data_IF_652770875193
#
_entry.id   IF_652770875193
#
_cell.length_a   1.000
_cell.length_b   1.000
_cell.length_c   1.000
_cell.angle_alpha   90.00
_cell.angle_beta   90.00
_cell.angle_gamma   90.00
#
_symmetry.space_group_name_H-M   'P 1'
#
loop_
_entity.id
_entity.type
_entity.pdbx_description
1 polymer ?
#
# COMPACT_ATOMS: atom_id res chain seq x y z
N UNK A 1 1.76 -35.20 -12.33
CA UNK A 1 0.66 -33.52 -12.57
C UNK A 1 1.45 -33.10 -11.51
N UNK A 2 2.39 -32.91 -10.12
CA UNK A 2 2.90 -32.66 -9.24
C UNK A 2 3.86 -32.09 -9.94
N UNK A 3 4.66 -32.82 -10.89
CA UNK A 3 6.23 -32.14 -11.23
C UNK A 3 5.93 -31.37 -12.10
N UNK A 4 4.61 -31.10 -12.96
CA UNK A 4 4.57 -29.84 -13.83
C UNK A 4 3.95 -28.62 -13.16
N UNK A 5 3.88 -28.84 -12.00
CA UNK A 5 3.12 -27.78 -11.43
C UNK A 5 4.57 -27.01 -10.08
N UNK A 6 5.27 -27.69 -9.91
CA UNK A 6 6.18 -27.42 -8.90
C UNK A 6 7.65 -26.84 -9.97
N UNK A 7 7.81 -27.12 -11.79
CA UNK A 7 8.58 -27.05 -12.21
C UNK A 7 8.74 -25.83 -12.30
N UNK A 8 7.92 -24.77 -12.56
CA UNK A 8 7.96 -22.90 -12.96
C UNK A 8 8.61 -22.84 -11.81
N UNK A 9 8.57 -22.86 -10.65
CA UNK A 9 9.22 -22.77 -9.01
C UNK A 9 10.74 -23.41 -9.19
N UNK A 10 11.20 -23.88 -9.67
CA UNK A 10 12.26 -25.06 -9.93
C UNK A 10 13.29 -24.25 -10.86
N UNK A 11 12.47 -23.57 -11.59
CA UNK A 11 13.49 -22.76 -12.85
C UNK A 11 13.87 -21.52 -12.31
N UNK A 12 13.30 -20.78 -11.77
CA UNK A 12 13.06 -19.34 -11.09
C UNK A 12 13.87 -19.42 -9.89
N UNK A 13 15.04 -20.43 -9.60
CA UNK A 13 16.14 -19.92 -8.06
C UNK A 13 16.11 -18.33 -7.74
N UNK A 14 15.63 -17.98 -6.73
CA UNK A 14 16.18 -16.82 -6.36
C UNK A 14 18.16 -17.12 -6.04
N UNK A 15 18.17 -15.69 -6.59
CA UNK A 15 19.72 -15.46 -5.28
C UNK A 15 20.18 -15.18 -4.66
N UNK A 16 21.39 -15.39 -3.89
CA UNK A 16 21.08 -14.90 -2.12
C UNK A 16 21.11 -13.50 -2.04
N UNK A 17 21.31 -12.68 -2.67
CA UNK A 17 21.18 -11.32 -2.45
C UNK A 17 19.48 -11.15 -2.81
N UNK A 18 18.88 -11.80 -3.80
CA UNK A 18 17.53 -11.50 -4.04
C UNK A 18 16.46 -11.80 -2.56
N UNK A 19 17.19 -13.50 -2.27
CA UNK A 19 16.72 -13.53 -1.16
C UNK A 19 16.38 -12.71 -0.15
N UNK A 20 17.78 -12.25 0.28
CA UNK A 20 18.62 -11.75 1.29
C UNK A 20 17.44 -10.02 1.58
N UNK A 21 17.39 -9.58 0.34
CA UNK A 21 16.36 -8.15 -0.09
C UNK A 21 15.11 -8.77 0.48
N UNK A 22 14.71 -9.35 -0.04
CA UNK A 22 12.99 -9.38 -0.05
C UNK A 22 12.87 -9.90 1.09
N UNK A 23 13.39 -10.83 2.15
CA UNK A 23 12.98 -10.59 3.60
C UNK A 23 13.34 -9.58 4.26
N UNK A 24 14.29 -8.40 3.62
CA UNK A 24 14.76 -7.56 5.12
C UNK A 24 13.71 -6.59 4.25
N UNK A 25 13.34 -6.52 2.93
CA UNK A 25 11.98 -5.23 2.73
C UNK A 25 10.97 -5.95 3.36
N UNK A 26 10.18 -7.43 3.12
CA UNK A 26 9.54 -7.75 3.51
C UNK A 26 8.90 -7.31 4.84
N UNK A 27 10.09 -7.55 5.93
CA UNK A 27 9.85 -7.11 7.31
C UNK A 27 9.58 -5.74 7.39
N UNK A 28 10.04 -4.58 6.86
CA UNK A 28 9.83 -3.41 7.26
C UNK A 28 8.01 -3.67 6.33
N UNK A 29 7.84 -3.47 5.13
CA UNK A 29 6.33 -3.20 4.64
C UNK A 29 5.23 -4.48 5.75
N UNK A 30 5.71 -5.29 6.58
CA UNK A 30 5.33 -6.30 7.53
C UNK A 30 4.95 -4.56 8.58
N UNK A 31 6.08 -4.15 8.88
CA UNK A 31 5.95 -3.45 10.14
C UNK A 31 5.00 -2.22 9.79
N UNK A 32 5.18 -1.29 9.00
CA UNK A 32 4.15 -0.58 8.44
C UNK A 32 2.78 -0.51 8.38
N UNK A 33 2.40 -1.88 8.05
CA UNK A 33 1.05 -2.08 7.83
C UNK A 33 0.58 -2.71 9.46
N UNK A 34 1.31 -3.15 10.13
CA UNK A 34 1.62 -3.41 11.72
C UNK A 34 1.18 -2.32 12.51
N UNK A 35 1.83 -1.29 12.62
CA UNK A 35 2.16 0.15 12.94
C UNK A 35 0.72 0.71 12.28
N UNK A 36 0.46 0.80 11.45
CA UNK A 36 -0.77 1.60 10.90
C UNK A 36 -2.10 1.17 11.28
N UNK A 37 -2.32 -0.37 11.09
CA UNK A 37 -3.63 -1.06 11.88
C UNK A 37 -3.94 -1.19 12.99
N UNK A 38 -2.44 -1.17 13.80
CA UNK A 38 -2.75 -1.07 15.39
C UNK A 38 -3.11 -0.06 15.96
N UNK A 39 -2.63 1.68 15.24
CA UNK A 39 -3.06 2.43 15.82
C UNK A 39 -4.50 2.90 15.20
N UNK A 40 -5.15 2.20 13.56
CA UNK A 40 -6.50 2.28 13.74
C UNK A 40 -7.13 1.87 14.61
N UNK A 41 -6.85 0.29 14.89
CA UNK A 41 -8.24 -0.33 15.83
C UNK A 41 -7.68 -0.23 17.49
N UNK A 42 -6.65 0.43 17.90
CA UNK A 42 -6.46 0.79 19.22
C UNK A 42 -6.67 2.87 19.17
N UNK A 43 -7.52 3.35 18.28
CA UNK A 43 -7.76 4.61 18.23
C UNK A 43 -8.75 4.96 19.38
N UNK A 44 -9.92 4.21 19.81
CA UNK A 44 -10.60 4.04 20.75
C UNK A 44 -9.61 4.56 22.74
N UNK A 45 -9.45 3.62 22.42
CA UNK A 45 -7.72 3.35 23.21
C UNK A 45 -7.18 4.35 23.56
N UNK A 46 -6.54 4.73 22.32
CA UNK A 46 -5.32 5.98 22.18
C UNK A 46 -6.39 7.04 22.43
N UNK A 47 -7.26 7.68 21.82
CA UNK A 47 -8.13 8.67 21.73
C UNK A 47 -8.66 9.22 23.57
N UNK A 48 -8.80 8.12 24.33
CA UNK A 48 -9.22 8.51 25.48
C UNK A 48 -8.26 8.95 26.45
N UNK A 49 -6.66 8.17 26.17
CA UNK A 49 -6.02 8.68 27.07
C UNK A 49 -4.75 9.81 26.49
N UNK A 50 -4.95 10.69 25.12
CA UNK A 50 -4.22 11.62 24.46
C UNK A 50 -5.17 12.48 24.34
N UNK A 51 -5.77 12.43 24.06
CA UNK A 51 -7.24 13.65 23.16
C UNK A 51 -8.27 13.84 24.53
N UNK A 52 -8.27 13.62 25.72
CA UNK A 52 -9.83 13.94 26.36
C UNK A 52 -10.53 14.88 26.01
N UNK A 53 -11.52 14.73 25.87
CA UNK A 53 -12.55 15.55 25.52
C UNK A 53 -12.85 16.97 26.15
N UNK A 54 -12.34 16.91 27.40
CA UNK A 54 -12.64 18.21 28.80
C UNK A 54 -12.21 19.82 27.30
N UNK A 55 -11.37 19.16 26.09
CA UNK A 55 -10.80 20.56 25.89
C UNK A 55 -11.20 20.63 24.27
N UNK A 56 -11.93 21.66 24.00
CA UNK A 56 -12.69 21.66 22.87
C UNK A 56 -11.88 21.83 21.23
N UNK A 57 -10.49 21.62 21.44
CA UNK A 57 -9.34 21.46 20.94
C UNK A 57 -9.15 19.48 20.80
N UNK A 58 -9.07 18.92 21.61
CA UNK A 58 -8.50 17.42 21.89
C UNK A 58 -9.49 16.72 20.43
N UNK A 59 -10.53 16.64 20.30
CA UNK A 59 -11.73 15.89 19.66
C UNK A 59 -11.07 16.47 18.05
N UNK A 60 -10.95 17.25 17.53
CA UNK A 60 -10.17 17.74 16.17
C UNK A 60 -9.44 17.45 15.96
N UNK A 61 -8.14 17.11 17.19
CA UNK A 61 -6.70 16.56 17.22
C UNK A 61 -6.63 14.81 16.95
N UNK A 62 -7.70 14.29 17.42
CA UNK A 62 -7.88 13.46 17.40
C UNK A 62 -8.10 12.72 15.70
N UNK A 63 -9.19 13.74 15.36
CA UNK A 63 -9.72 13.28 13.71
C UNK A 63 -8.42 13.71 12.58
N UNK A 64 -7.57 14.53 12.84
CA UNK A 64 -6.62 15.34 12.06
C UNK A 64 -5.63 14.05 12.38
N UNK A 65 -5.03 13.40 13.44
CA UNK A 65 -4.27 12.69 13.72
C UNK A 65 -4.58 11.01 12.83
N UNK A 66 -5.81 10.97 13.00
CA UNK A 66 -6.27 9.54 11.93
C UNK A 66 -5.75 10.53 10.44
N UNK A 67 -6.55 11.28 10.23
CA UNK A 67 -6.95 11.80 8.46
C UNK A 67 -5.32 11.95 8.04
N UNK A 68 -4.21 12.34 8.87
CA UNK A 68 -2.80 12.55 8.58
C UNK A 68 -1.86 11.39 7.97
N UNK A 69 -2.41 10.08 8.53
CA UNK A 69 -1.75 9.11 7.58
C UNK A 69 -2.13 8.86 6.46
N UNK A 70 -2.86 9.35 5.75
CA UNK A 70 -2.95 9.65 4.20
C UNK A 70 -2.43 11.45 3.36
N UNK A 71 -3.02 11.89 4.55
CA UNK A 71 -3.26 13.30 3.68
C UNK A 71 -1.60 13.81 3.66
N UNK A 72 -0.93 13.63 4.27
CA UNK A 72 0.36 13.81 4.43
C UNK A 72 1.53 13.36 3.70
N UNK A 73 0.56 11.47 3.20
CA UNK A 73 1.63 10.57 2.32
C UNK A 73 2.35 11.54 0.99
N UNK A 74 1.66 12.46 0.20
CA UNK A 74 2.32 13.06 -1.16
C UNK A 74 3.51 14.21 -0.77
N UNK A 75 3.59 14.72 0.50
CA UNK A 75 4.59 15.22 0.78
C UNK A 75 5.87 14.69 1.18
N UNK A 76 5.76 13.73 2.10
CA UNK A 76 6.77 12.51 1.77
C UNK A 76 7.14 11.89 0.55
N UNK A 77 6.10 11.72 0.04
CA UNK A 77 6.70 10.45 -1.20
C UNK A 77 7.29 12.38 -2.16
N UNK A 78 7.28 13.34 -2.57
CA UNK A 78 8.15 13.76 -3.10
C UNK A 78 9.64 14.12 -2.14
N UNK A 79 9.87 13.94 -1.20
CA UNK A 79 11.02 14.03 0.07
C UNK A 79 11.78 12.77 -0.77
N UNK A 80 11.50 11.82 -0.30
CA UNK A 80 11.59 10.68 -0.20
C UNK A 80 11.54 10.04 -2.07
N UNK A 81 11.14 10.57 -2.91
CA UNK A 81 10.86 10.37 -3.80
C UNK A 81 12.65 10.84 -4.71
N UNK A 82 12.20 12.02 -4.70
CA UNK A 82 13.48 12.90 -4.74
C UNK A 82 14.68 12.46 -4.32
N UNK A 83 14.70 11.77 -3.31
CA UNK A 83 15.93 11.41 -2.01
C UNK A 83 16.73 9.61 -2.57
N UNK A 84 15.15 9.19 -3.22
CA UNK A 84 15.60 7.60 -3.83
C UNK A 84 15.73 7.75 -5.21
N UNK A 85 16.02 8.96 -6.05
CA UNK A 85 16.15 8.99 -7.98
C UNK A 85 17.52 10.25 -7.49
N UNK A 86 17.88 10.70 -6.20
CA UNK A 86 18.82 11.35 -6.20
C UNK A 86 20.33 10.77 -5.49
N UNK A 87 19.79 10.10 -4.28
CA UNK A 87 21.30 8.92 -3.74
C UNK A 87 20.81 7.79 -3.44
N UNK A 88 19.80 7.13 -4.36
CA UNK A 88 19.55 6.07 -4.16
C UNK A 88 18.57 5.25 -3.51
N UNK A 89 17.98 3.95 -3.83
CA UNK A 89 16.78 3.36 -3.38
C UNK A 89 17.54 3.21 -2.05
N UNK A 90 18.57 2.38 -1.80
CA UNK A 90 18.55 1.56 -0.24
C UNK A 90 18.90 3.08 0.52
N UNK A 91 19.68 3.95 0.53
CA UNK A 91 19.65 5.49 1.63
C UNK A 91 18.28 5.59 2.09
N UNK A 92 17.14 5.93 1.07
CA UNK A 92 15.47 5.93 1.21
C UNK A 92 15.28 5.35 1.99
N UNK A 93 15.44 4.06 1.68
CA UNK A 93 14.44 2.87 2.44
C UNK A 93 15.28 2.72 3.77
N UNK A 94 16.34 2.94 4.03
CA UNK A 94 17.11 2.84 5.26
C UNK A 94 16.94 3.85 6.72
N UNK A 95 16.53 5.66 5.73
CA UNK A 95 16.36 6.90 6.31
C UNK A 95 14.32 6.32 7.11
N UNK A 96 14.06 6.34 5.95
CA UNK A 96 12.25 6.08 6.32
C UNK A 96 12.17 4.79 7.73
N UNK A 97 12.82 3.74 7.18
CA UNK A 97 12.41 2.42 8.69
C UNK A 97 13.09 2.86 9.57
N UNK A 98 14.55 4.10 9.69
CA UNK A 98 15.26 4.76 10.82
C UNK A 98 14.11 5.57 11.46
N UNK A 99 13.64 6.25 10.81
CA UNK A 99 12.63 7.30 11.33
C UNK A 99 11.14 6.64 11.81
N UNK A 100 10.70 6.10 11.32
CA UNK A 100 9.58 4.96 11.63
C UNK A 100 9.99 4.09 12.74
N UNK A 101 10.80 3.19 13.36
CA UNK A 101 11.86 2.69 14.55
C UNK A 101 11.42 4.15 15.71
N UNK A 102 12.32 4.98 15.42
CA UNK A 102 11.73 6.26 16.17
C UNK A 102 10.98 6.78 17.03
N UNK A 103 9.99 7.15 15.57
CA UNK A 103 8.54 7.05 16.02
C UNK A 103 7.83 6.07 16.71
N UNK A 104 7.94 5.07 16.95
CA UNK A 104 6.86 3.89 17.21
C UNK A 104 8.09 3.62 19.00
N UNK A 105 9.25 4.08 18.77
CA UNK A 105 10.19 4.14 20.35
C UNK A 105 9.28 4.86 20.90
N UNK A 106 9.15 6.27 20.62
CA UNK A 106 8.97 7.56 21.04
C UNK A 106 7.14 7.35 21.73
N UNK A 107 6.34 6.43 20.48
CA UNK A 107 4.73 6.36 20.96
C UNK A 107 4.76 5.53 22.09
N UNK A 108 5.64 4.40 22.25
CA UNK A 108 5.59 3.66 23.24
C UNK A 108 5.91 4.00 24.61
N UNK A 109 6.52 4.70 24.59
CA UNK A 109 7.42 5.91 26.05
C UNK A 109 6.68 6.90 26.17
N UNK A 110 6.04 7.37 25.33
CA UNK A 110 5.15 9.15 25.82
C UNK A 110 4.03 8.87 27.05
N UNK A 111 4.64 9.68 27.62
CA UNK A 111 3.72 10.37 28.88
C UNK A 111 2.45 10.46 28.22
N UNK A 112 1.28 10.43 29.25
CA UNK A 112 -0.08 10.05 28.90
C UNK A 112 -0.47 11.85 29.07
N UNK A 113 -1.98 12.56 28.34
CA UNK A 113 -2.40 13.57 28.66
C UNK A 113 -2.11 14.21 30.07
N UNK A 114 -2.58 13.33 30.86
CA UNK A 114 -3.05 13.68 32.57
C UNK A 114 -1.15 13.58 33.31
N UNK A 115 0.08 13.66 32.50
CA UNK A 115 0.99 13.76 32.82
C UNK A 115 1.64 14.92 32.66
N UNK A 116 1.63 15.62 31.24
CA UNK A 116 2.23 16.27 30.19
C UNK A 116 1.24 17.36 29.46
N UNK A 117 0.02 16.90 29.50
CA UNK A 117 -1.07 17.69 29.03
C UNK A 117 -1.15 17.36 27.54
N UNK A 118 -1.40 18.82 27.08
CA UNK A 118 -1.96 18.77 25.54
C UNK A 118 -0.14 18.80 24.65
N UNK A 119 1.03 18.86 25.16
CA UNK A 119 2.45 18.61 24.75
C UNK A 119 2.13 16.83 23.96
N UNK A 120 1.32 16.06 24.95
CA UNK A 120 1.26 14.75 24.37
C UNK A 120 0.68 14.13 23.28
N UNK A 121 -0.48 15.56 22.89
CA UNK A 121 -1.38 14.76 21.63
C UNK A 121 -0.15 15.27 20.88
N UNK A 122 0.10 16.74 20.62
CA UNK A 122 1.54 17.21 19.62
C UNK A 122 2.50 16.25 19.55
N UNK A 123 3.08 15.16 19.88
CA UNK A 123 4.16 14.79 20.04
C UNK A 123 3.57 13.27 19.29
N UNK A 124 2.44 12.85 20.04
CA UNK A 124 2.04 11.60 19.40
C UNK A 124 1.28 12.05 17.74
N UNK A 125 0.89 13.54 17.14
CA UNK A 125 0.56 13.59 16.38
C UNK A 125 1.58 14.12 15.49
N UNK A 126 3.02 14.40 15.46
CA UNK A 126 3.95 14.68 14.77
C UNK A 126 4.78 13.22 14.89
N UNK A 127 4.26 12.13 15.12
CA UNK A 127 4.86 10.57 15.25
C UNK A 127 3.96 10.42 13.91
N UNK A 128 3.14 10.69 13.69
CA UNK A 128 1.98 9.96 13.12
C UNK A 128 2.05 10.45 11.48
N UNK A 129 2.12 11.84 11.31
CA UNK A 129 2.47 12.91 9.97
C UNK A 129 4.02 12.05 9.90
N UNK A 130 5.09 12.18 10.58
CA UNK A 130 6.22 11.94 10.39
C UNK A 130 6.39 10.15 9.49
N UNK A 131 5.37 9.49 10.29
CA UNK A 131 5.16 8.04 9.77
C UNK A 131 4.59 7.85 8.66
N UNK A 132 3.28 8.60 8.77
CA UNK A 132 2.39 8.66 7.40
C UNK A 132 3.58 9.15 5.87
N UNK A 133 4.11 10.20 6.23
CA UNK A 133 4.96 11.00 5.07
C UNK A 133 5.80 9.45 4.77
N UNK A 134 6.33 9.06 5.59
CA UNK A 134 7.13 7.74 5.42
C UNK A 134 6.92 6.21 4.65
N UNK A 135 5.55 6.26 4.93
CA UNK A 135 4.92 5.07 4.51
C UNK A 135 5.13 4.98 2.96
N UNK A 136 5.02 5.42 1.82
CA UNK A 136 5.06 5.44 0.66
C UNK A 136 6.54 4.83 0.40
N UNK A 137 7.45 5.26 0.60
CA UNK A 137 9.06 4.73 0.52
C UNK A 137 8.90 3.48 0.83
N UNK A 138 8.34 3.32 2.49
CA UNK A 138 8.65 2.07 2.94
C UNK A 138 7.63 0.69 2.00
N UNK A 139 6.60 0.79 1.68
CA UNK A 139 5.90 -0.15 0.58
C UNK A 139 6.51 -0.24 -0.80
N UNK A 140 5.87 1.34 -1.39
CA UNK A 140 6.56 1.45 -2.94
C UNK A 140 7.84 1.09 -3.34
N UNK A 141 8.45 1.62 -2.35
CA UNK A 141 10.02 2.12 -2.31
C UNK A 141 10.76 0.88 -2.63
N UNK A 142 9.89 -0.48 -1.93
CA UNK A 142 10.34 -2.07 -1.54
C UNK A 142 10.19 -2.64 -2.69
N UNK A 143 8.55 -2.34 -3.23
CA UNK A 143 8.70 -3.01 -4.83
C UNK A 143 9.16 -2.54 -5.82
N UNK A 144 10.08 -1.47 -5.97
CA UNK A 144 10.69 -0.65 -6.72
C UNK A 144 11.90 -1.23 -6.71
N UNK A 145 12.63 -1.29 -5.70
CA UNK A 145 14.22 -1.98 -5.32
C UNK A 145 14.26 -3.44 -5.73
N UNK A 146 12.70 -4.75 -5.20
CA UNK A 146 12.75 -6.03 -6.11
C UNK A 146 12.86 -6.11 -7.27
N UNK A 147 11.82 -5.24 -7.69
CA UNK A 147 11.82 -4.99 -9.56
C UNK A 147 13.37 -4.49 -9.89
N UNK A 148 13.95 -3.74 -9.59
CA UNK A 148 15.56 -3.37 -9.89
C UNK A 148 16.76 -4.41 -9.90
N UNK A 149 16.26 -5.39 -8.93
CA UNK A 149 17.51 -6.06 -8.63
C UNK A 149 17.43 -7.52 -9.50
N UNK A 150 15.77 -7.48 -10.20
CA UNK A 150 15.51 -8.53 -10.62
C UNK A 150 15.59 -9.02 -12.11
N UNK A 151 16.04 -9.77 -12.84
CA UNK A 151 16.42 -9.76 -14.43
C UNK A 151 15.24 -10.02 -15.27
N UNK A 152 14.76 -11.45 -14.87
CA UNK A 152 12.95 -11.33 -15.98
C UNK A 152 11.84 -10.97 -14.72
N UNK A 153 11.10 -11.08 -15.89
CA UNK A 153 9.84 -10.17 -15.17
C UNK A 153 8.91 -10.75 -14.57
N UNK A 154 9.05 -12.40 -14.70
CA UNK A 154 7.73 -13.27 -13.66
C UNK A 154 8.81 -12.99 -12.27
N UNK A 155 10.39 -13.11 -11.93
CA UNK A 155 10.82 -12.79 -10.97
C UNK A 155 10.61 -11.68 -10.64
N UNK A 156 9.98 -10.14 -11.30
CA UNK A 156 10.24 -9.30 -10.53
C UNK A 156 8.56 -9.12 -9.93
N UNK A 157 7.78 -9.95 -11.00
CA UNK A 157 6.03 -9.37 -10.52
C UNK A 157 6.05 -10.24 -9.29
N UNK A 158 7.31 -11.86 -9.17
CA UNK A 158 6.69 -12.67 -8.10
C UNK A 158 7.03 -11.68 -6.72
N UNK A 159 8.77 -11.00 -6.58
CA UNK A 159 8.87 -10.59 -5.70
C UNK A 159 8.59 -9.42 -5.09
N UNK A 160 8.02 -8.63 -5.98
CA UNK A 160 7.38 -7.48 -5.82
C UNK A 160 5.95 -7.54 -5.10
N UNK A 161 5.20 -9.13 -5.78
CA UNK A 161 3.84 -9.65 -5.21
C UNK A 161 4.28 -9.44 -3.79
N UNK A 162 5.33 -10.53 -3.53
CA UNK A 162 5.55 -11.51 -2.25
C UNK A 162 5.24 -10.20 -1.09
N UNK A 163 6.29 -9.10 -1.21
CA UNK A 163 6.23 -8.06 -0.07
C UNK A 163 4.94 -7.80 0.08
N UNK A 164 3.69 -7.51 -0.78
CA UNK A 164 2.11 -7.30 -0.98
C UNK A 164 1.81 -8.20 0.03
N UNK A 165 1.91 -9.45 0.15
CA UNK A 165 1.38 -10.47 0.70
C UNK A 165 1.87 -10.22 2.23
N UNK A 166 3.18 -9.91 2.87
CA UNK A 166 3.39 -8.92 4.30
C UNK A 166 2.75 -8.03 4.58
N UNK A 167 2.13 -6.93 3.78
CA UNK A 167 1.44 -6.13 3.90
C UNK A 167 0.23 -6.79 5.06
N UNK A 168 -0.43 -7.71 4.16
CA UNK A 168 -1.67 -8.17 4.78
C UNK A 168 -1.47 -9.17 6.08
N UNK A 169 -0.19 -9.74 6.14
CA UNK A 169 0.44 -10.85 7.47
C UNK A 169 0.29 -9.40 8.02
N UNK A 170 0.80 -8.05 8.14
CA UNK A 170 0.91 -7.47 9.46
C UNK A 170 -0.24 -6.83 9.84
N UNK A 171 -0.92 -6.20 8.79
CA UNK A 171 -2.56 -6.13 9.20
C UNK A 171 -2.95 -6.89 10.25
N UNK A 172 -2.85 -8.89 9.58
CA UNK A 172 -3.46 -9.46 10.35
C UNK A 172 -2.45 -9.52 11.63
N UNK A 173 -1.68 -9.40 12.05
CA UNK A 173 -1.03 -9.72 13.57
C UNK A 173 -1.41 -8.60 14.20
N UNK A 174 -1.09 -7.01 13.45
CA UNK A 174 -2.29 -6.03 13.95
C UNK A 174 -3.28 -5.93 15.20
N UNK A 175 -4.44 -6.65 14.03
CA UNK A 175 -5.86 -6.92 14.60
C UNK A 175 -5.89 -7.82 15.52
N UNK A 176 -5.03 -8.97 15.59
CA UNK A 176 -4.54 -10.55 16.70
C UNK A 176 -4.35 -9.82 17.97
N UNK A 177 -3.24 -9.09 17.58
CA UNK A 177 -2.96 -8.21 19.10
C UNK A 177 -3.41 -7.29 19.84
N UNK A 178 -4.73 -6.42 18.75
CA UNK A 178 -5.80 -5.31 19.30
C UNK A 178 -6.51 -6.80 19.84
N UNK A 179 -7.05 -7.57 19.29
CA UNK A 179 -8.04 -8.38 20.17
C UNK A 179 -7.41 -9.12 21.48
N UNK A 180 -6.38 -9.55 21.52
CA UNK A 180 -5.44 -9.71 23.02
C UNK A 180 -5.73 -8.94 23.68
N UNK A 181 -5.05 -7.74 23.68
CA UNK A 181 -5.08 -6.46 24.22
C UNK A 181 -6.61 -5.91 25.05
N UNK A 182 -7.49 -5.95 24.34
CA UNK A 182 -9.09 -5.66 24.33
C UNK A 182 -9.56 -6.60 25.55
N UNK A 183 -9.10 -7.60 25.00
CA UNK A 183 -9.51 -8.78 26.19
C UNK A 183 -8.91 -9.19 27.82
N UNK A 184 -7.77 -8.56 27.55
CA UNK A 184 -6.64 -7.70 28.57
C UNK A 184 -7.23 -6.97 29.36
N UNK A 185 -8.15 -6.11 28.76
CA UNK A 185 -8.89 -5.04 29.55
C UNK A 185 -8.36 -3.61 29.16
N UNK A 186 -7.19 -3.81 28.03
CA UNK A 186 -6.28 -2.36 26.95
C UNK A 186 -5.57 -1.89 27.98
N UNK A 187 -4.89 -2.10 29.10
CA UNK A 187 -3.91 -1.60 29.67
C UNK A 187 -2.55 -2.01 29.33
N UNK A 188 -2.66 -2.95 27.98
CA UNK A 188 -1.26 -3.65 27.98
C UNK A 188 -1.09 -2.94 26.50
N UNK A 189 -1.59 -1.67 26.21
CA UNK A 189 -1.36 -1.01 24.57
C UNK A 189 0.25 -0.17 24.21
N UNK A 190 0.55 0.41 25.12
CA UNK A 190 2.38 0.34 25.04
C UNK A 190 3.44 -1.02 25.40
N UNK A 191 3.14 -2.41 25.20
CA UNK A 191 3.49 -3.24 25.16
C UNK A 191 2.96 -3.91 23.43
N UNK A 192 2.33 -3.07 23.09
CA UNK A 192 2.01 -3.44 21.12
C UNK A 192 3.09 -2.58 20.38
N UNK A 193 2.85 -1.68 20.88
CA UNK A 193 3.96 -0.27 20.08
C UNK A 193 5.26 -0.92 20.75
N UNK A 194 5.61 -1.20 21.71
CA UNK A 194 7.13 -1.45 22.24
C UNK A 194 7.61 -2.71 21.04
N UNK A 195 6.95 -3.79 21.03
CA UNK A 195 7.16 -4.69 19.96
C UNK A 195 7.33 -4.22 18.90
N UNK A 196 6.06 -3.29 18.08
CA UNK A 196 6.40 -2.41 17.24
C UNK A 196 8.04 -1.73 16.52
N UNK A 197 8.33 -1.34 17.56
CA UNK A 197 9.53 -0.58 18.23
C UNK A 197 10.36 -1.79 17.82
N UNK A 198 10.71 -2.76 18.51
CA UNK A 198 11.45 -3.27 18.52
C UNK A 198 11.79 -4.12 16.90
N UNK A 199 11.07 -4.56 16.36
CA UNK A 199 10.69 -5.28 14.81
C UNK A 199 11.41 -3.77 14.23
N UNK A 200 10.88 -3.12 14.01
CA UNK A 200 11.24 -1.69 13.63
C UNK A 200 12.89 -1.54 13.56
N UNK A 201 13.48 -2.07 14.75
CA UNK A 201 15.42 -1.52 15.06
C UNK A 201 15.76 -2.11 14.21
N UNK A 202 15.37 -4.12 14.35
CA UNK A 202 15.69 -4.90 13.65
C UNK A 202 15.51 -4.71 12.40
N UNK A 203 14.27 -4.48 11.82
CA UNK A 203 13.98 -3.83 10.29
C UNK A 203 15.61 -2.90 10.12
N UNK A 204 15.28 -2.44 10.29
CA UNK A 204 16.42 -0.99 10.01
C UNK A 204 18.08 -1.23 10.28
N UNK A 205 18.33 -2.14 11.05
CA UNK A 205 19.38 -2.75 11.05
C UNK A 205 19.75 -3.90 9.84
N UNK A 206 18.84 -4.85 9.53
CA UNK A 206 18.81 -5.56 8.63
C UNK A 206 18.93 -4.93 7.16
N UNK A 207 18.45 -3.34 7.39
CA UNK A 207 18.23 -2.96 6.05
C UNK A 207 19.99 -2.08 5.56
N UNK A 208 20.29 -2.18 6.30
CA UNK A 208 21.64 -1.41 6.62
C UNK A 208 22.68 -2.50 5.48
N UNK A 209 22.18 -3.58 5.55
CA UNK A 209 22.96 -4.58 5.03
C UNK A 209 22.56 -4.57 3.17
N UNK A 210 21.72 -3.76 3.09
CA UNK A 210 21.74 -3.88 1.60
C UNK A 210 22.26 -3.26 0.76
N UNK A 211 22.23 -3.56 -0.62
CA UNK A 211 23.13 -2.77 -1.34
C UNK A 211 22.43 -2.52 -2.46
N UNK A 212 23.01 -1.40 -3.17
CA UNK A 212 22.38 -0.25 -3.89
C UNK A 212 22.02 -1.20 -5.15
N UNK A 213 20.86 -0.88 -5.69
CA UNK A 213 20.07 -1.87 -7.20
C UNK A 213 20.73 -1.61 -7.84
N UNK A 214 21.30 -2.07 -9.12
CA UNK A 214 22.10 -2.26 -9.99
C UNK A 214 21.90 -1.52 -10.99
N UNK A 215 20.23 -1.53 -11.65
CA UNK A 215 19.47 -0.81 -12.49
C UNK A 215 19.93 0.62 -12.26
N UNK A 216 19.65 1.20 -11.11
CA UNK A 216 20.02 2.72 -10.83
C UNK A 216 21.39 2.65 -10.46
N UNK A 217 21.83 2.15 -10.48
CA UNK A 217 23.79 2.37 -10.40
C UNK A 217 24.38 2.13 -11.43
N UNK A 218 23.54 1.91 -12.86
CA UNK A 218 24.13 1.42 -13.85
C UNK A 218 23.34 3.39 -14.95
N UNK A 219 22.40 3.58 -14.35
CA UNK A 219 21.80 4.38 -14.61
C UNK A 219 22.25 5.46 -14.76
N UNK A 220 23.08 6.09 -12.90
CA UNK A 220 23.57 6.91 -12.79
C UNK A 220 24.81 6.87 -13.11
N UNK A 221 25.90 5.86 -13.49
CA UNK A 221 26.62 6.03 -14.37
C UNK A 221 26.84 6.56 -15.26
N UNK A 222 25.97 5.93 -16.51
CA UNK A 222 25.53 6.70 -17.82
C UNK A 222 25.52 7.91 -17.62
N UNK A 223 24.60 8.76 -16.83
CA UNK A 223 24.36 9.55 -16.45
C UNK A 223 25.63 10.71 -16.26
N UNK A 224 26.48 10.12 -15.21
CA UNK A 224 27.73 11.21 -15.25
C UNK A 224 28.98 10.59 -16.35
N UNK A 225 28.65 9.96 -17.32
CA UNK A 225 29.56 9.77 -17.97
C UNK A 225 29.21 10.83 -19.40
N UNK A 226 27.83 10.76 -19.42
CA UNK A 226 27.27 11.65 -20.53
C UNK A 226 27.42 13.31 -20.08
N UNK A 227 27.53 13.01 -18.53
CA UNK A 227 28.04 14.54 -18.59
C UNK A 227 29.18 15.21 -18.20
N UNK A 228 30.44 14.28 -18.20
CA UNK A 228 31.44 14.42 -18.29
C UNK A 228 31.94 15.00 -19.83
N UNK A 229 31.66 13.95 -20.75
CA UNK A 229 32.16 13.86 -22.13
C UNK A 229 31.01 15.25 -23.08
N UNK A 230 29.93 15.55 -22.40
CA UNK A 230 29.25 16.32 -23.02
C UNK A 230 29.34 17.95 -22.85
N UNK A 231 29.46 18.66 -23.97
CA UNK A 231 29.18 20.50 -23.19
C UNK A 231 28.11 20.63 -23.09
N UNK A 232 27.59 22.10 -22.83
CA UNK A 232 26.47 22.33 -21.89
C UNK A 232 25.46 22.32 -22.93
N UNK A 233 25.58 22.63 -24.33
CA UNK A 233 24.47 22.57 -25.40
C UNK A 233 24.12 21.17 -25.92
N UNK A 234 25.21 20.26 -25.88
CA UNK A 234 24.96 19.09 -26.29
C UNK A 234 24.11 18.44 -24.95
N UNK A 235 24.42 18.66 -23.98
CA UNK A 235 24.01 17.94 -22.67
C UNK A 235 21.82 18.01 -22.79
N UNK A 236 21.88 19.31 -23.20
CA UNK A 236 19.94 19.21 -23.25
C UNK A 236 19.70 18.40 -24.08
N UNK A 237 20.15 17.56 -25.14
CA UNK A 237 19.60 17.18 -26.44
C UNK A 237 19.69 15.36 -26.02
N UNK A 238 20.44 15.14 -24.92
CA UNK A 238 20.95 13.55 -24.86
C UNK A 238 19.83 12.99 -24.22
N UNK A 239 19.27 11.77 -24.80
CA UNK A 239 18.21 11.69 -24.90
C UNK A 239 17.90 10.73 -22.76
N UNK A 240 19.02 10.34 -22.09
CA UNK A 240 18.94 10.27 -20.91
C UNK A 240 18.05 11.63 -20.39
N UNK A 241 18.59 12.77 -20.54
CA UNK A 241 18.08 14.09 -19.78
C UNK A 241 16.64 14.66 -20.66
N UNK A 242 16.06 14.14 -21.67
CA UNK A 242 15.07 14.28 -22.44
C UNK A 242 13.53 13.16 -22.17
N UNK A 243 14.39 12.35 -21.15
CA UNK A 243 13.28 11.15 -20.77
C UNK A 243 12.10 12.00 -20.17
N UNK A 244 10.86 12.26 -20.33
CA UNK A 244 9.84 12.53 -20.00
C UNK A 244 9.19 11.54 -19.64
N UNK A 245 8.24 11.78 -18.25
CA UNK A 245 7.58 10.90 -17.60
C UNK A 245 6.02 11.28 -18.63
N UNK A 246 5.31 9.49 -19.20
CA UNK A 246 4.23 9.94 -19.86
C UNK A 246 3.17 9.86 -18.92
N UNK A 247 2.34 11.15 -18.98
CA UNK A 247 1.34 11.50 -18.34
C UNK A 247 0.35 10.44 -18.50
N UNK A 248 -0.09 9.78 -19.65
CA UNK A 248 -1.20 8.83 -19.76
C UNK A 248 -1.28 7.37 -18.81
N UNK A 249 0.49 6.68 -18.79
CA UNK A 249 1.43 5.98 -18.16
C UNK A 249 0.91 5.97 -16.37
N UNK A 250 1.27 7.57 -16.26
CA UNK A 250 1.00 8.04 -14.54
C UNK A 250 -0.69 8.05 -14.08
N UNK A 251 -1.52 8.76 -15.17
CA UNK A 251 -3.00 8.82 -15.19
C UNK A 251 -3.36 7.34 -14.54
N UNK A 252 -3.28 6.30 -15.78
CA UNK A 252 -4.10 4.90 -15.30
C UNK A 252 -3.33 3.93 -13.90
N UNK A 253 -1.99 4.51 -13.79
CA UNK A 253 -1.89 3.93 -12.67
C UNK A 253 -2.05 4.20 -11.69
N UNK A 254 -2.24 5.86 -11.36
CA UNK A 254 -3.39 6.50 -10.93
C UNK A 254 -4.87 5.79 -10.48
N UNK A 255 -5.34 5.40 -11.23
CA UNK A 255 -6.86 5.34 -11.61
C UNK A 255 -6.35 3.45 -10.69
N UNK A 256 -5.56 2.70 -11.18
CA UNK A 256 -5.17 1.22 -10.59
C UNK A 256 -4.86 1.66 -9.26
N UNK A 257 -4.56 2.62 -8.77
CA UNK A 257 -3.68 2.70 -7.15
C UNK A 257 -5.60 3.55 -6.44
N UNK A 258 -5.91 4.01 -6.82
CA UNK A 258 -7.42 4.57 -6.15
C UNK A 258 -8.77 3.49 -6.00
N UNK A 259 -8.41 2.31 -7.18
CA UNK A 259 -9.32 1.33 -6.85
C UNK A 259 -8.87 0.46 -5.64
N UNK A 260 -7.44 -0.08 -5.53
CA UNK A 260 -6.77 -0.49 -4.72
C UNK A 260 -7.40 0.05 -3.04
N UNK A 261 -7.12 1.37 -3.16
CA UNK A 261 -7.49 1.97 -1.72
C UNK A 261 -9.04 2.10 -1.71
N UNK A 262 -9.66 1.96 -2.43
CA UNK A 262 -11.45 2.37 -2.24
C UNK A 262 -11.68 0.57 -1.80
N UNK A 263 -11.38 -0.30 -2.40
CA UNK A 263 -11.16 -1.69 -2.04
C UNK A 263 -10.98 -1.86 -0.83
N UNK A 264 -9.52 -1.41 -0.21
CA UNK A 264 -9.45 -1.52 1.39
C UNK A 264 -10.62 -0.74 2.05
N UNK A 265 -10.53 0.54 1.91
CA UNK A 265 -11.59 1.12 2.81
C UNK A 265 -12.76 0.45 3.05
N UNK A 266 -13.26 0.23 1.53
CA UNK A 266 -14.47 -0.32 2.08
C UNK A 266 -14.56 -1.88 2.85
N UNK A 267 -13.64 -2.91 2.42
CA UNK A 267 -13.66 -3.75 2.88
C UNK A 267 -13.47 -3.59 5.00
N UNK A 268 -12.57 -2.52 5.16
CA UNK A 268 -12.46 -2.44 6.69
C UNK A 268 -12.76 -0.97 7.23
N UNK A 269 -13.18 -0.24 6.71
CA UNK A 269 -13.73 0.60 6.84
C UNK A 269 -15.06 0.51 7.11
N UNK A 270 -15.83 0.75 5.70
CA UNK A 270 -17.34 1.14 5.40
C UNK A 270 -17.74 -0.40 6.22
N UNK A 271 -17.26 -1.20 5.92
CA UNK A 271 -18.22 -2.37 6.48
C UNK A 271 -17.99 -3.04 8.14
N UNK A 272 -16.98 -2.03 8.48
CA UNK A 272 -17.28 -2.33 9.51
C UNK A 272 -17.78 -1.51 10.92
N UNK A 273 -18.39 -0.34 10.08
CA UNK A 273 -19.46 0.70 10.39
C UNK A 273 -20.57 -0.07 10.05
N UNK A 274 -21.04 -0.86 8.72
CA UNK A 274 -22.02 -1.46 8.77
C UNK A 274 -22.52 -2.10 9.85
N UNK A 275 -21.26 -3.41 10.14
CA UNK A 275 -21.18 -4.06 11.37
C UNK A 275 -21.99 -3.62 12.98
N UNK A 276 -21.23 -2.40 13.26
CA UNK A 276 -21.64 -1.79 14.28
C UNK A 276 -23.55 -1.33 14.16
N UNK A 277 -23.66 -0.66 13.28
CA UNK A 277 -25.13 -0.03 12.74
C UNK A 277 -26.28 -1.55 12.60
N UNK A 278 -25.86 -2.61 12.29
CA UNK A 278 -26.18 -4.17 12.41
C UNK A 278 -26.51 -4.41 14.56
N UNK A 279 -25.75 -4.16 15.14
CA UNK A 279 -25.94 -4.23 16.40
C UNK A 279 -24.74 -4.76 17.17
N UNK A 280 -23.97 -5.76 16.13
CA UNK A 280 -22.46 -6.11 16.46
C UNK A 280 -21.73 -5.67 17.80
N UNK A 281 -21.81 -6.46 18.81
CA UNK A 281 -20.42 -5.74 19.65
C UNK A 281 -19.18 -5.48 18.95
N UNK A 282 -18.20 -4.65 19.98
CA UNK A 282 -17.22 -4.36 19.06
C UNK A 282 -16.14 -5.75 19.04
N UNK A 283 -16.28 -6.83 20.05
CA UNK A 283 -15.54 -8.52 19.85
C UNK A 283 -15.65 -8.95 18.26
N UNK A 284 -16.83 -8.85 18.49
CA UNK A 284 -17.54 -9.43 16.86
C UNK A 284 -17.33 -8.87 15.55
N UNK A 285 -17.59 -7.72 15.83
CA UNK A 285 -16.44 -6.78 14.72
C UNK A 285 -15.46 -7.37 14.40
N UNK A 286 -14.34 -7.15 15.26
CA UNK A 286 -12.74 -7.32 15.45
C UNK A 286 -12.86 -9.04 14.84
N UNK A 287 -13.43 -10.14 15.19
CA UNK A 287 -13.69 -11.20 14.66
C UNK A 287 -14.28 -11.52 13.02
N UNK A 288 -14.86 -10.74 12.66
CA UNK A 288 -15.38 -10.20 11.22
C UNK A 288 -13.60 -9.61 10.78
N UNK A 289 -13.24 -8.69 11.22
CA UNK A 289 -12.19 -7.76 10.87
C UNK A 289 -10.97 -9.01 10.80
N UNK A 290 -10.65 -9.77 11.77
CA UNK A 290 -10.03 -11.47 11.85
C UNK A 290 -9.97 -11.94 10.56
N UNK A 291 -11.54 -11.95 10.16
CA UNK A 291 -11.54 -13.16 9.15
C UNK A 291 -11.53 -12.86 7.76
N UNK A 292 -11.86 -11.70 7.62
CA UNK A 292 -11.30 -10.85 6.37
C UNK A 292 -9.83 -10.88 6.01
N UNK A 293 -9.14 -10.44 7.38
CA UNK A 293 -7.64 -10.13 6.83
C UNK A 293 -7.04 -11.24 6.37
N UNK A 294 -7.35 -12.65 7.29
CA UNK A 294 -6.88 -14.25 6.78
C UNK A 294 -7.24 -14.40 5.07
N UNK A 295 -8.85 -14.10 4.65
CA UNK A 295 -9.09 -14.00 3.29
C UNK A 295 -8.14 -13.33 2.14
N UNK A 296 -8.03 -11.91 2.50
CA UNK A 296 -7.65 -10.84 2.29
C UNK A 296 -5.55 -11.47 1.60
N UNK A 297 -5.06 -12.32 2.77
CA UNK A 297 -4.04 -13.07 2.64
C UNK A 297 -3.87 -14.21 1.77
N UNK A 298 -5.04 -15.20 1.89
CA UNK A 298 -5.42 -16.48 1.11
C UNK A 298 -5.14 -15.77 -0.19
N UNK A 299 -6.37 -14.49 -0.33
CA UNK A 299 -6.18 -13.99 -2.18
C UNK A 299 -5.18 -13.62 -3.40
N UNK A 300 -3.99 -12.80 -2.16
CA UNK A 300 -2.76 -12.51 -2.15
C UNK A 300 -2.04 -13.73 -2.54
N UNK A 301 -1.96 -14.88 -1.80
CA UNK A 301 -0.97 -16.02 -1.87
C UNK A 301 -1.50 -16.26 -3.11
N UNK A 302 -2.74 -16.77 -3.48
CA UNK A 302 -3.08 -17.25 -4.91
C UNK A 302 -2.80 -16.68 -5.75
N UNK A 303 -2.93 -15.14 -5.77
CA UNK A 303 -2.98 -14.38 -7.10
C UNK A 303 -0.89 -14.23 -7.20
N UNK A 304 -0.30 -14.59 -5.83
CA UNK A 304 1.45 -15.51 -6.54
C UNK A 304 1.87 -16.01 -7.02
N UNK A 305 0.65 -17.28 -6.44
CA UNK A 305 1.17 -18.75 -7.35
C UNK A 305 0.47 -18.64 -8.62
N UNK A 306 -0.42 -17.46 -9.12
CA UNK A 306 -0.91 -17.72 -10.62
C UNK A 306 0.41 -16.95 -11.41
N UNK A 307 1.11 -16.48 -10.65
CA UNK A 307 2.11 -15.42 -11.53
C UNK A 307 2.84 -16.53 -12.55
N UNK A 308 3.19 -17.96 -12.26
CA UNK A 308 3.72 -18.62 -12.50
C UNK A 308 3.20 -19.59 -14.03
N UNK A 309 1.90 -19.25 -13.85
CA UNK A 309 1.07 -20.36 -14.98
C UNK A 309 0.55 -18.67 -15.84
N UNK A 310 0.10 -17.90 -15.56
CA UNK A 310 -0.21 -16.75 -15.89
C UNK A 310 -0.01 -15.91 -16.63
N UNK A 311 0.49 -14.72 -16.99
CA UNK A 311 0.58 -13.64 -17.99
C UNK A 311 -0.25 -12.60 -16.74
N UNK A 312 0.67 -12.14 -15.85
CA UNK A 312 0.06 -11.22 -15.17
C UNK A 312 -1.02 -9.84 -15.10
N UNK A 313 -0.45 -9.22 -16.50
CA UNK A 313 -1.53 -8.20 -16.70
C UNK A 313 -2.96 -9.04 -17.44
N UNK A 314 -2.92 -10.59 -17.38
CA UNK A 314 -4.20 -11.39 -17.83
C UNK A 314 -4.77 -11.46 -16.66
N UNK A 315 -4.21 -11.59 -15.42
CA UNK A 315 -4.84 -12.12 -13.88
C UNK A 315 -5.54 -10.65 -14.00
N UNK A 316 -4.94 -8.91 -13.94
CA UNK A 316 -5.48 -8.15 -13.69
C UNK A 316 -6.67 -7.92 -14.62
N UNK A 317 -6.58 -7.97 -15.69
CA UNK A 317 -7.55 -7.97 -17.27
C UNK A 317 -8.47 -8.77 -16.38
N UNK A 318 -8.36 -10.31 -15.51
CA UNK A 318 -9.42 -10.91 -15.62
C UNK A 318 -10.31 -10.18 -14.33
N UNK A 319 -9.73 -10.19 -13.41
CA UNK A 319 -10.22 -9.29 -12.05
C UNK A 319 -10.99 -8.19 -12.38
N UNK A 320 -10.18 -6.91 -13.07
CA UNK A 320 -10.97 -5.66 -13.53
C UNK A 320 -12.82 -5.80 -14.78
N UNK A 321 -12.68 -6.93 -15.58
CA UNK A 321 -13.73 -6.86 -16.10
C UNK A 321 -14.76 -7.45 -15.50
N UNK A 322 -14.55 -8.55 -14.00
CA UNK A 322 -15.46 -8.84 -13.44
C UNK A 322 -15.87 -7.85 -12.62
N UNK A 323 -15.42 -6.99 -11.79
CA UNK A 323 -15.21 -5.89 -10.97
C UNK A 323 -16.98 -5.32 -11.02
N UNK A 324 -17.17 -4.68 -12.38
CA UNK A 324 -18.28 -3.88 -12.89
C UNK A 324 -19.41 -4.69 -12.04
N UNK A 325 -19.27 -6.00 -12.19
CA UNK A 325 -20.32 -7.06 -12.15
C UNK A 325 -20.78 -7.46 -10.66
N UNK A 326 -19.32 -6.98 -9.83
CA UNK A 326 -19.28 -7.17 -8.49
C UNK A 326 -19.60 -5.82 -7.91
N UNK A 327 -19.55 -4.56 -8.46
CA UNK A 327 -19.62 -2.96 -8.04
C UNK A 327 -21.19 -2.42 -8.13
N UNK A 328 -21.86 -3.97 -9.24
CA UNK A 328 -23.80 -3.67 -9.12
C UNK A 328 -24.24 -4.22 -8.33
N UNK A 329 -23.90 -5.84 -7.73
CA UNK A 329 -24.52 -7.02 -7.33
C UNK A 329 -24.33 -6.27 -5.33
N UNK A 330 -22.87 -5.58 -5.12
CA UNK A 330 -22.54 -5.49 -3.21
C UNK A 330 -23.29 -4.18 -3.24
N UNK A 331 -23.84 -3.61 -3.90
CA UNK A 331 -24.54 -2.20 -3.19
C UNK A 331 -26.23 -2.97 -3.14
N UNK A 332 -26.80 -3.46 -3.99
CA UNK A 332 -27.91 -4.61 -4.34
C UNK A 332 -27.93 -4.98 -3.03
N UNK A 333 -26.75 -6.00 -2.55
CA UNK A 333 -27.13 -7.16 -1.44
C UNK A 333 -27.42 -6.19 -0.10
N UNK A 334 -26.11 -5.29 -0.11
CA UNK A 334 -26.57 -4.53 1.31
C UNK A 334 -27.58 -3.91 1.25
N UNK A 335 -28.49 -3.50 0.56
CA UNK A 335 -29.57 -2.40 0.57
C UNK A 335 -30.49 -3.48 1.06
N UNK A 336 -30.85 -4.53 0.37
CA UNK A 336 -32.21 -5.53 0.91
C UNK A 336 -31.61 -6.64 1.56
N UNK A 337 -30.88 -7.16 2.20
CA UNK A 337 -30.38 -8.28 3.03
C UNK A 337 -29.33 -7.98 4.09
N UNK A 338 -28.95 -6.93 4.78
CA UNK A 338 -28.22 -6.58 5.42
C UNK A 338 -28.09 -7.43 6.19
N UNK A 339 -27.46 -8.54 6.31
CA UNK A 339 -27.00 -9.41 7.38
C UNK A 339 -25.28 -9.32 7.55
N UNK A 340 -24.53 -9.92 8.94
CA UNK A 340 -23.63 -10.41 9.02
C UNK A 340 -22.58 -10.94 8.11
N UNK A 341 -23.58 -11.77 7.46
CA UNK A 341 -22.48 -13.01 6.15
C UNK A 341 -23.20 -12.08 5.05
N UNK A 342 -24.00 -11.56 4.53
CA UNK A 342 -23.96 -10.92 3.07
C UNK A 342 -23.10 -9.82 3.09
N UNK A 343 -22.62 -8.91 4.67
CA UNK A 343 -21.21 -7.91 4.58
C UNK A 343 -20.04 -8.61 4.38
N UNK A 344 -19.91 -9.85 5.29
CA UNK A 344 -18.85 -10.82 4.72
C UNK A 344 -18.39 -10.94 3.52
N UNK A 345 -19.62 -11.53 2.85
CA UNK A 345 -19.63 -12.13 1.27
C UNK A 345 -19.20 -10.56 0.43
N UNK A 346 -19.99 -9.60 0.73
CA UNK A 346 -19.75 -8.21 -0.04
C UNK A 346 -17.94 -7.84 0.27
N UNK A 347 -17.57 -8.14 1.34
CA UNK A 347 -15.71 -7.86 1.15
C UNK A 347 -15.62 -9.06 0.42
N UNK A 348 -15.74 -10.35 0.74
CA UNK A 348 -14.79 -11.75 -0.16
C UNK A 348 -14.99 -10.82 -1.16
N UNK A 349 -16.02 -10.90 -1.96
CA UNK A 349 -16.58 -10.56 -3.74
C UNK A 349 -15.10 -9.45 -3.71
N UNK A 350 -15.58 -7.82 -3.47
CA UNK A 350 -14.39 -6.87 -3.56
C UNK A 350 -13.27 -7.03 -3.72
N UNK A 351 -12.56 -8.11 -2.09
CA UNK A 351 -11.20 -8.44 -2.35
C UNK A 351 -10.73 -9.64 -3.23
N UNK A 352 -11.44 -10.32 -4.05
CA UNK A 352 -11.39 -10.68 -4.88
C UNK A 352 -11.01 -10.44 -5.98
N UNK A 353 -11.90 -9.32 -6.64
CA UNK A 353 -11.91 -9.11 -7.69
C UNK A 353 -11.60 -7.45 -7.62
N UNK A 354 -10.40 -7.13 -6.71
CA UNK A 354 -10.11 -5.75 -5.88
C UNK A 354 -9.09 -5.20 -7.64
N UNK A 355 -9.89 -3.91 -7.96
CA UNK A 355 -9.37 -3.12 -9.33
C UNK A 355 -7.80 -2.42 -8.42
N UNK A 356 -6.86 -3.28 -9.27
CA UNK A 356 -5.05 -2.72 -8.53
C UNK A 356 -4.00 -2.78 -9.57
N UNK A 357 -3.29 -2.64 -9.74
CA UNK A 357 -2.03 -2.97 -10.14
C UNK A 357 -1.39 -4.49 -10.10
N UNK A 358 -1.52 -5.28 -9.14
CA UNK A 358 -1.22 -6.18 -8.54
C UNK A 358 -1.70 -7.59 -9.08
N UNK A 359 -1.05 -8.71 -10.06
CA UNK A 359 0.31 -8.74 -9.47
C UNK A 359 1.30 -8.24 -10.50
N UNK A 360 0.72 -7.46 -11.66
CA UNK A 360 1.72 -6.29 -12.50
C UNK A 360 2.34 -5.60 -12.28
N UNK A 361 2.21 -4.85 -11.27
CA UNK A 361 2.92 -4.07 -11.17
C UNK A 361 4.46 -3.33 -11.17
N UNK A 362 5.78 -4.68 -11.32
CA UNK A 362 6.65 -3.95 -12.52
C UNK A 362 6.23 -4.18 -14.15
N UNK A 363 5.69 -4.39 -14.54
CA UNK A 363 5.57 -4.47 -15.74
C UNK A 363 4.75 -3.08 -16.23
N UNK A 364 4.07 -2.33 -14.86
CA UNK A 364 3.51 -0.98 -15.05
C UNK A 364 4.84 -0.19 -14.83
N UNK A 365 5.53 -0.03 -13.98
CA UNK A 365 6.41 0.43 -13.23
C UNK A 365 7.60 0.70 -14.15
N UNK A 366 7.71 -0.17 -15.16
CA UNK A 366 9.31 -0.17 -15.98
C UNK A 366 8.80 0.80 -17.17
N UNK A 367 7.81 1.71 -17.27
CA UNK A 367 7.64 2.37 -18.52
C UNK A 367 7.92 3.92 -17.98
N UNK A 368 8.01 4.26 -16.16
CA UNK A 368 8.91 5.05 -15.81
C UNK A 368 9.85 5.34 -16.00
N UNK A 369 10.61 6.31 -16.55
CA UNK A 369 12.51 6.55 -16.92
C UNK A 369 13.07 5.84 -15.22
N UNK A 370 14.09 5.62 -15.11
CA UNK A 370 14.38 4.78 -14.02
C UNK A 370 15.17 5.38 -12.76
N UNK A 371 15.54 7.40 -13.85
CA UNK A 371 16.04 7.97 -12.75
C UNK A 371 14.96 8.66 -12.00
N UNK A 372 13.81 8.59 -12.23
CA UNK A 372 12.46 9.34 -12.07
C UNK A 372 10.83 8.79 -11.70
N UNK A 373 11.73 7.17 -12.17
CA UNK A 373 10.40 5.89 -11.42
C UNK A 373 10.52 5.97 -10.24
N UNK A 374 11.15 5.96 -8.94
CA UNK A 374 10.96 5.79 -7.56
C UNK A 374 10.18 6.78 -7.11
N UNK A 375 10.66 8.50 -7.60
CA UNK A 375 9.64 9.78 -6.92
C UNK A 375 8.42 9.17 -7.86
N UNK A 376 8.03 9.11 -9.09
CA UNK A 376 7.06 8.61 -9.75
C UNK A 376 5.99 7.84 -9.31
N UNK A 377 6.27 6.51 -8.92
CA UNK A 377 5.51 5.71 -8.35
C UNK A 377 5.07 6.14 -6.62
N UNK A 378 6.24 6.49 -5.84
CA UNK A 378 5.93 6.73 -4.54
C UNK A 378 4.47 7.85 -4.46
N UNK A 379 4.88 9.08 -5.23
CA UNK A 379 4.13 10.06 -5.86
C UNK A 379 2.56 9.84 -6.33
N UNK A 380 2.51 8.74 -7.54
CA UNK A 380 1.28 8.06 -7.96
C UNK A 380 0.49 7.55 -6.10
N UNK A 381 0.83 6.49 -6.02
CA UNK A 381 0.48 5.76 -4.91
C UNK A 381 0.29 6.73 -3.44
N UNK A 382 1.05 7.81 -3.37
CA UNK A 382 0.61 9.03 -2.08
C UNK A 382 -1.07 9.77 -2.35
N UNK A 383 -0.81 10.23 -3.71
CA UNK A 383 -2.04 11.46 -4.15
C UNK A 383 -3.22 9.85 -4.27
N UNK A 384 -2.96 9.00 -4.53
CA UNK A 384 -3.93 8.11 -5.09
C UNK A 384 -5.09 7.72 -3.27
N UNK A 385 -4.04 7.50 -2.69
CA UNK A 385 -4.61 7.31 -1.37
C UNK A 385 -4.79 8.77 -0.89
N UNK A 386 -4.20 10.21 -0.59
CA UNK A 386 -4.64 10.91 -0.15
C UNK A 386 -6.43 11.34 -0.46
N UNK A 387 -6.21 11.16 -2.10
CA UNK A 387 -7.56 11.68 -2.66
C UNK A 387 -8.82 11.00 -2.62
N UNK A 388 -8.41 9.39 -2.36
CA UNK A 388 -9.51 8.73 -2.09
C UNK A 388 -10.09 8.75 -1.01
N UNK A 389 -9.54 8.49 0.64
CA UNK A 389 -9.26 7.94 1.50
C UNK A 389 -10.72 9.41 1.87
N UNK A 390 -10.32 10.73 1.81
CA UNK A 390 -11.67 11.64 2.24
C UNK A 390 -12.84 12.08 1.19
N UNK A 391 -12.65 11.24 0.03
CA UNK A 391 -13.76 11.58 -1.02
C UNK A 391 -14.36 9.81 -0.26
N UNK A 392 -13.86 8.92 -0.02
CA UNK A 392 -14.68 7.70 0.44
C UNK A 392 -14.98 7.80 2.18
N UNK A 393 -14.31 8.41 2.87
CA UNK A 393 -14.94 9.00 4.06
C UNK A 393 -15.65 9.80 4.37
N UNK A 394 -16.24 11.22 3.61
CA UNK A 394 -16.71 12.09 3.59
C UNK A 394 -17.92 12.01 2.29
N UNK A 395 -17.32 11.69 2.07
CA UNK A 395 -18.73 10.99 -0.04
C UNK A 395 -19.47 9.82 0.17
N UNK A 396 -19.01 8.57 0.72
CA UNK A 396 -19.48 7.49 0.78
C UNK A 396 -20.45 7.88 1.87
N UNK A 397 -20.03 7.88 3.27
CA UNK A 397 -21.22 8.51 4.43
C UNK A 397 -22.31 8.73 4.02
N UNK A 398 -21.58 10.35 3.64
CA UNK A 398 -22.59 11.39 2.94
C UNK A 398 -23.68 10.07 2.14
N UNK A 399 -23.50 10.06 0.98
CA UNK A 399 -24.30 9.74 -0.27
C UNK A 399 -25.10 8.18 0.54
N UNK A 400 -24.29 7.44 1.92
CA UNK A 400 -25.40 6.02 2.11
C UNK A 400 -26.17 6.94 3.10
N UNK A 401 -25.93 7.78 3.89
CA UNK A 401 -26.95 7.78 5.30
C UNK A 401 -27.60 8.72 5.26
N UNK A 402 -27.45 9.79 3.98
CA UNK A 402 -28.42 11.21 4.33
C UNK A 402 -29.13 10.95 2.83
N UNK A 403 -28.63 10.36 1.68
CA UNK A 403 -29.26 10.15 0.49
C UNK A 403 -29.88 9.34 -0.25
N UNK A 404 -28.89 8.26 -0.41
CA UNK A 404 -29.63 6.90 -1.11
C UNK A 404 -29.39 5.63 -0.36
N UNK A 405 -28.91 5.69 0.77
CA UNK A 405 -28.68 4.35 1.59
C UNK A 405 -27.63 3.37 0.29
N UNK A 406 -27.04 2.10 1.00
CA UNK A 406 -26.18 1.59 -0.08
C UNK A 406 -26.19 1.77 -1.19
N UNK A 407 -27.19 2.47 -1.97
CA UNK A 407 -27.07 2.77 -3.60
C UNK A 407 -26.34 3.61 -3.80
N UNK A 408 -25.96 4.66 -3.01
CA UNK A 408 -24.99 5.80 -3.17
C UNK A 408 -23.54 5.15 -3.36
N UNK A 409 -23.39 4.09 -3.32
CA UNK A 409 -21.75 3.36 -3.66
C UNK A 409 -22.01 3.26 -5.34
N UNK A 410 -23.03 2.93 -5.86
CA UNK A 410 -23.04 3.18 -7.22
C UNK A 410 -22.13 4.38 -8.10
N UNK A 411 -22.29 5.93 -7.31
CA UNK A 411 -21.86 6.99 -7.55
C UNK A 411 -20.52 6.90 -7.82
N UNK A 412 -19.58 6.26 -7.04
CA UNK A 412 -18.22 5.99 -6.91
C UNK A 412 -17.84 4.34 -7.77
N UNK A 413 -18.29 3.64 -7.42
CA UNK A 413 -18.24 1.98 -8.04
C UNK A 413 -18.31 2.13 -9.76
N UNK A 414 -19.28 3.04 -10.20
CA UNK A 414 -19.51 2.71 -11.86
C UNK A 414 -18.42 3.34 -12.31
N UNK A 415 -18.05 4.94 -11.88
CA UNK A 415 -17.19 5.68 -12.90
C UNK A 415 -15.68 4.73 -12.87
N UNK A 416 -15.66 4.00 -11.52
CA UNK A 416 -13.98 3.80 -11.56
C UNK A 416 -14.08 2.34 -11.67
N UNK A 417 -15.10 1.56 -11.87
CA UNK A 417 -14.88 0.39 -13.08
C UNK A 417 -14.66 0.72 -14.69
N UNK A 418 -15.39 2.15 -15.24
CA UNK A 418 -15.14 2.28 -16.64
C UNK A 418 -13.81 2.65 -16.82
N UNK A 419 -13.36 3.84 -15.66
CA UNK A 419 -11.75 4.41 -15.75
C UNK A 419 -11.08 2.72 -15.73
N UNK A 420 -11.07 2.02 -14.92
CA UNK A 420 -10.51 0.81 -14.30
C UNK A 420 -9.94 0.09 -15.90
N UNK A 421 -11.53 -0.27 -16.88
CA UNK A 421 -11.16 -0.97 -18.15
C UNK A 421 -10.39 -0.06 -18.88
N UNK A 422 -10.45 1.13 -19.02
CA UNK A 422 -9.17 1.98 -20.04
C UNK A 422 -8.47 1.95 -19.67
N UNK A 423 -7.77 1.77 -18.13
CA UNK A 423 -6.26 1.85 -17.57
C UNK A 423 -5.84 0.31 -18.42
N UNK A 424 -6.38 -0.63 -18.10
CA UNK A 424 -5.88 -2.18 -17.98
C UNK A 424 -5.54 -2.27 -20.17
N UNK A 425 -6.93 -2.02 -20.68
CA UNK A 425 -6.68 -1.72 -21.90
C UNK A 425 -5.58 -0.86 -22.63
N UNK A 426 -5.18 0.19 -21.78
CA UNK A 426 -4.00 1.14 -22.22
C UNK A 426 -2.80 0.38 -22.00
N UNK A 427 -2.59 -0.28 -20.80
CA UNK A 427 -1.59 -1.32 -20.38
C UNK A 427 -1.22 -2.91 -21.28
N UNK A 428 -2.60 -3.18 -21.66
CA UNK A 428 -2.17 -4.19 -22.70
C UNK A 428 -1.87 -4.17 -23.77
N UNK A 429 -2.37 -2.98 -24.69
CA UNK A 429 -2.25 -2.83 -26.26
C UNK A 429 -0.96 -2.19 -26.44
N UNK A 430 0.01 -1.86 -25.41
CA UNK A 430 1.20 -1.28 -25.70
C UNK A 430 2.66 -2.52 -25.59
N UNK A 431 1.34 -3.13 -24.65
CA UNK A 431 2.59 -4.88 -24.48
C UNK A 431 2.45 -5.49 -25.53
N UNK A 432 1.61 -5.59 -26.47
CA UNK A 432 1.08 -6.44 -27.80
C UNK A 432 2.55 -5.50 -28.71
N UNK A 433 2.32 -4.37 -28.94
CA UNK A 433 3.41 -3.27 -29.58
C UNK A 433 4.25 -3.72 -29.31
N UNK A 434 4.85 -4.05 -28.06
CA UNK A 434 6.33 -4.37 -27.54
C UNK A 434 6.95 -5.55 -28.67
N UNK A 435 6.17 -6.50 -28.00
CA UNK A 435 6.18 -7.65 -28.76
C UNK A 435 6.06 -7.71 -30.16
N UNK A 436 5.74 -7.34 -30.76
CA UNK A 436 5.66 -7.41 -32.17
C UNK A 436 6.64 -6.40 -32.68
N UNK A 437 7.42 -5.38 -32.10
CA UNK A 437 8.86 -5.04 -32.78
C UNK A 437 9.95 -5.64 -32.37
N UNK A 438 9.40 -6.26 -31.16
CA UNK A 438 10.83 -7.24 -31.04
C UNK A 438 10.87 -8.66 -32.17
N UNK A 439 9.97 -9.40 -32.36
CA UNK A 439 9.55 -10.13 -33.50
C UNK A 439 10.23 -9.47 -34.96
N UNK A 440 9.54 -8.35 -35.36
CA UNK A 440 9.80 -7.50 -36.74
C UNK A 440 11.79 -6.99 -36.36
N UNK A 441 12.43 -7.35 -35.62
CA UNK A 441 13.61 -6.60 -35.40
C UNK A 441 14.55 -8.09 -35.36
N UNK A 442 14.21 -9.39 -35.07
CA UNK A 442 14.81 -10.85 -35.43
C UNK A 442 14.89 -11.09 -36.98
#
# INVERSE_FOLDING_TARGET
MLAKLIAPFLQNKLTKQQKHATVVLSIGTFLEYFDLYLYIHMAFIIDNIFFPPDNGNSWLLSKLALCTNFIFRPVGAIILGWLGDNFGRKSTIFISTTVTALCCLITAYLPTYEQIGIKAAYILTACRVSQAMLSSAEVQGARVYLMEISETTIKQCYLSSLVNCFTTIGRFAAIAVVNVIINLGGQSWRNAFLAGAIIAILGAYARSSLKETPEFADAKRRLKNATAELNSKVRSSHPLFKAKLNIKDAFYLFILKCGEALAVFFAYSYCAKIYSNIGLSTGECINYATCISIYDAFVLFSFLALIFYFNPLQIIKLCIYIAPICFILVPFLLQNFASPNIVLFSQIILLTFVISDYPASPIIYKRFPVLQRFTSVLMISALSRAITWPICTIGINYLTEEIFGHYGLYIIFLPMSVLSIMAVRHFLMDSKIETNNNITNL
#
